data_IF_960649140392
#
_entry.id   IF_960649140392
#
_cell.length_a   1.000
_cell.length_b   1.000
_cell.length_c   1.000
_cell.angle_alpha   90.00
_cell.angle_beta   90.00
_cell.angle_gamma   90.00
#
_symmetry.space_group_name_H-M   'P 1'
#
loop_
_entity.id
_entity.type
_entity.pdbx_description
1 polymer ?
#
# COMPACT_ATOMS: atom_id res chain seq x y z
N UNK A 1 24.91 64.10 -17.68
CA UNK A 1 24.01 64.46 -19.19
C UNK A 1 22.46 63.39 -18.65
N UNK A 2 21.59 64.64 -18.47
CA UNK A 2 20.44 64.53 -18.78
C UNK A 2 20.13 63.67 -19.80
N UNK A 3 19.08 63.22 -20.06
CA UNK A 3 17.74 62.75 -21.04
C UNK A 3 16.73 61.49 -20.68
N UNK A 4 15.41 62.12 -19.95
CA UNK A 4 14.54 61.90 -20.29
C UNK A 4 13.68 60.84 -21.83
N UNK A 5 12.64 60.08 -21.22
CA UNK A 5 11.76 59.94 -22.57
C UNK A 5 10.99 58.92 -21.60
N UNK A 6 9.92 58.99 -21.47
CA UNK A 6 8.23 59.05 -21.85
C UNK A 6 7.89 58.77 -22.63
N UNK A 7 7.15 57.56 -22.59
CA UNK A 7 5.22 58.05 -22.97
C UNK A 7 4.92 56.41 -22.51
N UNK A 8 3.49 56.81 -21.94
CA UNK A 8 2.32 56.10 -21.59
C UNK A 8 1.81 55.26 -22.91
N UNK A 9 1.13 53.97 -22.93
CA UNK A 9 0.13 53.51 -23.72
C UNK A 9 -1.52 53.05 -23.28
N UNK A 10 -2.29 53.21 -23.60
CA UNK A 10 -3.43 53.93 -23.05
C UNK A 10 -4.60 52.43 -23.53
N UNK A 11 -5.24 52.33 -23.13
CA UNK A 11 -5.64 50.64 -22.92
C UNK A 11 -7.06 51.67 -23.37
N UNK A 12 -7.76 51.21 -24.38
CA UNK A 12 -9.01 51.23 -25.13
C UNK A 12 -9.74 49.98 -24.75
N UNK A 13 -10.91 50.55 -24.15
CA UNK A 13 -11.89 49.57 -24.23
C UNK A 13 -13.14 50.43 -25.30
N UNK A 14 -13.34 49.76 -25.98
CA UNK A 14 -14.51 49.45 -27.07
C UNK A 14 -15.66 48.95 -27.07
N UNK A 15 -16.93 49.57 -26.27
CA UNK A 15 -17.81 48.78 -25.92
C UNK A 15 -18.70 49.04 -27.39
N UNK A 16 -19.49 47.82 -27.77
CA UNK A 16 -19.93 48.35 -28.95
C UNK A 16 -21.70 47.17 -28.31
N UNK A 17 -22.80 48.10 -28.73
CA UNK A 17 -24.05 48.53 -28.15
C UNK A 17 -24.96 47.54 -28.82
N UNK A 18 -25.51 46.24 -28.17
CA UNK A 18 -26.61 46.09 -28.80
C UNK A 18 -27.33 46.34 -29.47
N UNK A 19 -28.20 45.41 -30.97
CA UNK A 19 -29.17 46.06 -31.88
C UNK A 19 -29.75 45.41 -31.97
N UNK A 20 -31.11 45.09 -30.84
CA UNK A 20 -32.48 43.75 -31.26
C UNK A 20 -33.23 44.19 -32.63
N UNK A 21 -33.70 43.33 -33.90
CA UNK A 21 -34.21 43.21 -34.77
C UNK A 21 -34.56 41.87 -34.70
N UNK A 22 -35.98 41.59 -34.07
CA UNK A 22 -36.71 40.40 -34.39
C UNK A 22 -37.35 40.39 -35.69
N UNK A 23 -37.22 39.76 -36.23
CA UNK A 23 -38.10 39.14 -37.42
C UNK A 23 -38.82 38.05 -37.72
N UNK A 24 -40.07 37.83 -38.30
CA UNK A 24 -40.92 36.91 -38.27
C UNK A 24 -40.29 35.63 -39.06
N UNK A 25 -40.10 34.95 -38.49
CA UNK A 25 -39.50 33.13 -39.75
C UNK A 25 -40.88 32.40 -39.97
N UNK A 26 -41.76 32.63 -40.75
CA UNK A 26 -42.88 31.70 -41.06
C UNK A 26 -42.55 30.31 -41.20
N UNK A 27 -43.56 29.38 -40.18
CA UNK A 27 -43.48 28.31 -39.55
C UNK A 27 -44.04 27.38 -41.07
N UNK A 28 -42.50 26.94 -41.83
CA UNK A 28 -43.00 26.04 -42.89
C UNK A 28 -42.97 24.10 -42.33
N UNK A 29 -44.23 23.83 -42.56
CA UNK A 29 -44.47 22.52 -41.90
C UNK A 29 -43.40 21.54 -42.69
N UNK A 30 -42.70 21.18 -41.53
CA UNK A 30 -41.69 19.23 -42.09
C UNK A 30 -42.65 18.38 -41.56
N UNK A 31 -43.05 18.10 -43.34
CA UNK A 31 -43.42 16.41 -43.36
C UNK A 31 -42.27 15.91 -42.86
N UNK A 32 -42.31 15.05 -41.17
CA UNK A 32 -40.88 13.42 -41.12
C UNK A 32 -41.29 12.62 -41.78
N UNK A 33 -41.06 12.27 -43.02
CA UNK A 33 -41.08 10.64 -43.02
C UNK A 33 -40.19 9.91 -42.61
N UNK A 34 -41.01 8.76 -41.74
CA UNK A 34 -40.28 8.23 -40.56
C UNK A 34 -40.08 7.41 -41.70
N UNK A 35 -38.72 7.01 -41.50
CA UNK A 35 -37.66 5.76 -42.43
C UNK A 35 -37.72 4.88 -41.36
N UNK A 36 -38.36 3.19 -41.38
CA UNK A 36 -38.12 2.49 -40.74
C UNK A 36 -37.16 2.42 -40.09
N UNK A 37 -36.93 1.76 -38.87
CA UNK A 37 -35.64 1.56 -38.23
C UNK A 37 -35.34 -0.69 -38.26
N UNK A 38 -34.41 -0.89 -38.64
CA UNK A 38 -34.42 -2.45 -38.71
C UNK A 38 -34.20 -3.01 -37.78
N UNK A 39 -34.84 -3.92 -37.12
CA UNK A 39 -35.12 -4.32 -35.61
C UNK A 39 -34.06 -5.46 -35.85
N UNK A 40 -33.01 -4.65 -34.70
CA UNK A 40 -32.12 -5.62 -34.29
C UNK A 40 -32.92 -7.20 -33.51
N UNK A 41 -32.54 -8.31 -33.95
CA UNK A 41 -32.69 -9.39 -33.14
C UNK A 41 -32.05 -9.38 -31.79
N UNK A 42 -33.09 -9.43 -30.42
CA UNK A 42 -32.61 -9.59 -29.14
C UNK A 42 -31.79 -10.80 -28.70
N UNK A 43 -30.63 -10.55 -28.57
CA UNK A 43 -29.39 -11.59 -28.21
C UNK A 43 -29.63 -11.32 -26.71
N UNK A 44 -30.46 -11.83 -26.11
CA UNK A 44 -30.38 -12.42 -24.63
C UNK A 44 -28.73 -12.31 -24.31
N UNK A 45 -27.85 -11.65 -23.71
CA UNK A 45 -26.64 -12.20 -23.38
C UNK A 45 -26.90 -13.44 -21.83
N UNK A 46 -26.29 -14.77 -22.46
CA UNK A 46 -26.08 -15.32 -21.22
C UNK A 46 -25.55 -15.23 -20.15
N UNK A 47 -26.27 -14.62 -19.50
CA UNK A 47 -25.82 -13.99 -17.99
C UNK A 47 -24.28 -15.13 -17.35
N UNK A 48 -23.78 -15.82 -18.12
CA UNK A 48 -22.75 -15.85 -17.55
C UNK A 48 -22.43 -15.17 -16.21
N UNK A 49 -22.32 -15.36 -15.20
CA UNK A 49 -22.39 -14.84 -13.82
C UNK A 49 -21.26 -14.25 -13.09
N UNK A 50 -20.73 -12.85 -13.51
CA UNK A 50 -19.56 -12.58 -13.34
C UNK A 50 -19.22 -12.60 -11.64
N UNK A 51 -18.59 -13.86 -11.32
CA UNK A 51 -17.66 -14.39 -10.42
C UNK A 51 -17.13 -13.11 -9.93
N UNK A 52 -17.63 -12.13 -9.02
CA UNK A 52 -17.15 -11.01 -8.72
C UNK A 52 -15.79 -11.33 -7.17
N UNK A 53 -14.62 -11.42 -7.85
CA UNK A 53 -13.77 -12.11 -7.16
C UNK A 53 -13.61 -11.13 -5.40
N UNK A 54 -14.39 -11.65 -4.15
CA UNK A 54 -13.82 -10.87 -2.96
C UNK A 54 -12.49 -11.25 -2.71
N UNK A 55 -11.47 -9.56 -2.01
CA UNK A 55 -10.64 -10.09 -0.94
C UNK A 55 -11.63 -10.40 0.11
N UNK A 56 -11.48 -11.71 0.68
CA UNK A 56 -11.38 -12.12 2.13
C UNK A 56 -10.74 -10.73 2.67
N UNK A 57 -11.31 -10.45 4.20
CA UNK A 57 -10.65 -9.22 4.86
C UNK A 57 -10.04 -10.14 5.72
N UNK A 58 -8.67 -9.98 5.86
CA UNK A 58 -7.33 -10.52 6.86
C UNK A 58 -8.21 -10.46 8.24
N UNK A 59 -7.91 -11.50 8.71
CA UNK A 59 -8.22 -11.76 10.44
C UNK A 59 -7.34 -10.33 11.17
N UNK A 60 -7.64 -9.58 11.89
CA UNK A 60 -6.97 -8.74 12.58
C UNK A 60 -5.59 -9.43 13.37
N UNK A 61 -4.68 -9.28 13.44
CA UNK A 61 -3.44 -9.87 13.53
C UNK A 61 -3.03 -8.99 15.20
N UNK A 62 -2.57 -9.76 15.81
CA UNK A 62 -2.49 -9.36 17.54
C UNK A 62 -1.11 -8.36 17.24
N UNK A 63 -1.79 -7.01 17.84
CA UNK A 63 -0.77 -6.22 18.14
C UNK A 63 0.17 -5.96 19.31
N UNK A 64 1.20 -5.73 19.60
CA UNK A 64 1.96 -5.70 20.76
C UNK A 64 2.61 -4.14 20.89
N UNK A 65 2.56 -3.88 22.48
CA UNK A 65 3.31 -2.60 22.67
C UNK A 65 5.32 -2.94 22.87
N UNK A 66 5.56 -1.64 23.02
CA UNK A 66 7.01 -1.86 23.36
C UNK A 66 7.03 -2.39 24.99
N UNK A 67 6.87 -2.62 25.29
CA UNK A 67 6.93 -3.07 26.71
C UNK A 67 6.81 -4.77 26.91
N UNK A 68 5.90 -4.82 26.05
CA UNK A 68 5.79 -6.64 25.48
C UNK A 68 6.75 -7.34 24.51
N UNK A 69 7.33 -6.57 23.50
CA UNK A 69 8.45 -6.72 22.64
C UNK A 69 9.58 -6.50 23.62
N UNK A 70 9.82 -5.74 24.12
CA UNK A 70 10.77 -5.64 25.08
C UNK A 70 10.74 -7.23 26.47
N UNK A 71 10.17 -7.58 26.72
CA UNK A 71 9.76 -8.82 27.54
C UNK A 71 9.93 -9.82 26.48
N UNK A 72 9.86 -9.78 25.57
CA UNK A 72 10.12 -10.94 24.55
C UNK A 72 11.41 -10.92 24.02
N UNK A 73 12.16 -9.91 23.61
CA UNK A 73 13.46 -9.81 23.46
C UNK A 73 14.37 -10.47 24.48
N UNK A 74 13.56 -9.99 25.71
CA UNK A 74 14.58 -10.70 26.76
C UNK A 74 14.24 -12.18 27.36
N UNK A 75 12.83 -12.90 26.89
CA UNK A 75 12.71 -14.07 26.77
C UNK A 75 13.32 -14.99 25.94
N UNK A 76 13.71 -16.28 26.05
CA UNK A 76 14.47 -17.20 25.17
C UNK A 76 13.63 -18.44 25.08
N UNK A 77 12.15 -18.26 25.76
CA UNK A 77 11.22 -19.12 25.07
C UNK A 77 11.10 -20.31 24.38
N UNK A 78 11.73 -19.60 22.98
CA UNK A 78 11.44 -20.30 21.50
C UNK A 78 10.20 -20.31 21.14
N UNK A 79 9.21 -19.52 21.67
CA UNK A 79 7.74 -20.39 21.48
C UNK A 79 7.66 -19.04 20.55
N UNK A 80 8.11 -17.58 20.72
CA UNK A 80 7.88 -16.48 20.24
C UNK A 80 9.05 -15.90 19.10
N UNK A 81 8.67 -16.02 17.71
CA UNK A 81 9.41 -15.34 17.11
C UNK A 81 9.70 -13.98 16.38
N UNK A 82 10.57 -13.37 17.11
CA UNK A 82 10.57 -11.81 16.52
C UNK A 82 11.20 -11.79 14.96
N UNK A 83 10.34 -11.05 14.34
CA UNK A 83 11.14 -10.91 12.36
C UNK A 83 11.00 -9.17 12.02
N UNK A 84 11.94 -8.62 11.97
CA UNK A 84 12.59 -7.35 11.28
C UNK A 84 12.49 -8.28 9.74
N UNK A 85 11.05 -7.08 9.29
CA UNK A 85 11.30 -6.68 7.98
C UNK A 85 11.61 -5.89 6.72
N UNK A 86 12.45 -5.13 7.50
CA UNK A 86 13.51 -4.16 6.88
C UNK A 86 14.46 -4.84 5.93
N UNK A 87 14.93 -4.14 4.88
CA UNK A 87 15.99 -4.05 4.53
C UNK A 87 17.20 -4.33 4.97
N UNK A 88 18.19 -4.96 4.53
CA UNK A 88 19.79 -5.43 5.33
C UNK A 88 20.45 -4.45 5.49
N UNK A 89 20.44 -3.53 4.52
CA UNK A 89 20.89 -2.34 4.59
C UNK A 89 20.33 -1.04 5.68
N UNK A 90 19.11 -1.40 5.96
CA UNK A 90 18.17 -0.61 7.21
C UNK A 90 18.91 -1.42 8.68
N UNK A 91 19.37 -2.74 8.80
CA UNK A 91 19.63 -3.30 9.92
C UNK A 91 21.11 -2.65 10.46
N UNK A 92 22.19 -1.98 9.49
CA UNK A 92 23.31 -1.69 9.93
C UNK A 92 23.20 -0.43 11.36
N UNK A 93 22.22 0.03 11.26
CA UNK A 93 21.74 1.01 12.38
C UNK A 93 21.10 -0.04 13.75
N UNK A 94 21.40 -1.22 13.31
CA UNK A 94 20.69 -2.26 14.75
C UNK A 94 19.19 -2.64 14.54
N UNK A 95 19.33 -4.03 15.45
CA UNK A 95 17.85 -4.56 15.44
C UNK A 95 17.62 -4.96 16.90
N UNK A 96 16.37 -5.38 16.84
CA UNK A 96 15.91 -5.34 17.99
C UNK A 96 16.42 -7.06 18.46
N UNK A 97 17.14 -7.17 19.80
CA UNK A 97 17.74 -8.24 20.18
C UNK A 97 16.91 -9.83 19.85
N UNK A 98 17.21 -10.46 19.36
CA UNK A 98 16.71 -12.42 19.49
C UNK A 98 15.69 -11.81 17.91
N UNK A 99 15.64 -10.94 16.68
CA UNK A 99 15.01 -10.91 15.50
C UNK A 99 15.62 -11.74 14.87
N UNK A 100 15.06 -12.44 14.22
CA UNK A 100 15.53 -12.46 12.62
C UNK A 100 14.89 -11.84 11.31
N UNK A 101 16.34 -11.64 10.49
CA UNK A 101 15.62 -10.45 9.32
C UNK A 101 14.85 -11.46 7.98
N UNK A 102 13.68 -10.94 7.57
CA UNK A 102 13.08 -11.53 6.48
C UNK A 102 12.68 -10.42 5.51
N UNK A 103 13.49 -9.95 4.72
CA UNK A 103 12.90 -8.32 3.90
C UNK A 103 12.15 -8.09 3.26
N UNK A 104 10.73 -8.15 3.67
CA UNK A 104 9.23 -8.38 2.32
C UNK A 104 9.55 -7.52 1.47
N UNK A 105 10.34 -6.27 1.49
CA UNK A 105 10.30 -5.53 0.05
C UNK A 105 11.34 -6.26 -0.48
N UNK A 106 12.54 -6.67 -0.90
CA UNK A 106 12.94 -7.45 -2.02
C UNK A 106 12.88 -8.97 -2.33
N UNK A 107 12.31 -9.59 -0.92
CA UNK A 107 11.73 -11.14 -0.66
C UNK A 107 10.35 -11.25 -0.43
N UNK A 108 9.29 -10.89 -0.99
CA UNK A 108 8.18 -10.91 -0.53
C UNK A 108 7.55 -12.54 -0.52
N UNK A 109 8.06 -13.04 -1.43
CA UNK A 109 7.93 -14.62 -1.31
C UNK A 109 8.45 -15.52 -0.59
N UNK A 110 9.55 -14.88 0.33
CA UNK A 110 10.20 -15.87 1.38
C UNK A 110 9.21 -16.41 1.84
N UNK A 111 8.21 -16.23 2.67
CA UNK A 111 6.92 -17.05 3.87
C UNK A 111 6.46 -18.54 2.89
N UNK A 112 6.54 -18.36 1.39
CA UNK A 112 5.63 -19.05 0.52
C UNK A 112 7.03 -20.35 0.20
N UNK A 113 8.35 -19.79 0.19
CA UNK A 113 9.18 -20.81 0.13
C UNK A 113 9.50 -22.28 0.71
N UNK A 114 9.46 -23.68 0.37
CA UNK A 114 10.38 -24.79 0.78
C UNK A 114 11.17 -24.37 1.89
N UNK A 115 10.97 -25.06 2.98
CA UNK A 115 12.13 -25.04 3.95
C UNK A 115 13.41 -25.28 3.33
N UNK A 116 13.73 -26.17 2.52
CA UNK A 116 15.22 -26.35 2.00
C UNK A 116 15.76 -25.09 1.17
N UNK A 117 14.87 -24.54 0.38
CA UNK A 117 15.29 -23.36 -0.33
C UNK A 117 15.62 -21.99 0.73
N UNK A 118 14.53 -22.56 1.80
CA UNK A 118 14.08 -20.82 2.39
C UNK A 118 15.45 -20.29 3.44
N UNK A 119 16.20 -21.84 3.88
CA UNK A 119 17.71 -22.27 4.61
C UNK A 119 18.56 -21.77 3.59
N UNK A 120 18.48 -22.18 2.52
CA UNK A 120 19.85 -21.92 1.35
C UNK A 120 19.75 -20.48 1.20
N UNK A 121 18.79 -19.96 1.25
CA UNK A 121 18.67 -18.29 0.77
C UNK A 121 18.68 -17.31 2.02
N UNK A 122 18.51 -17.88 3.49
CA UNK A 122 18.22 -17.08 4.23
C UNK A 122 19.24 -17.11 5.26
N UNK A 123 19.89 -18.51 5.26
CA UNK A 123 21.07 -19.20 6.13
C UNK A 123 20.44 -19.02 7.52
N UNK A 124 19.43 -19.45 7.78
CA UNK A 124 18.56 -20.16 8.84
C UNK A 124 17.21 -20.61 8.77
N UNK A 125 16.94 -21.60 9.68
CA UNK A 125 15.88 -22.14 9.60
C UNK A 125 14.18 -21.53 9.45
N UNK A 126 13.25 -22.04 8.54
CA UNK A 126 12.30 -21.08 8.46
C UNK A 126 11.48 -20.85 9.89
N UNK A 127 11.01 -20.18 10.31
CA UNK A 127 9.62 -19.78 11.23
C UNK A 127 8.83 -20.65 10.90
N UNK A 128 8.75 -22.05 12.02
CA UNK A 128 7.83 -22.74 12.47
C UNK A 128 5.96 -22.29 12.31
N UNK A 129 5.26 -23.09 11.39
CA UNK A 129 3.62 -22.43 11.61
C UNK A 129 2.79 -22.39 12.85
N UNK A 130 3.13 -22.82 13.50
CA UNK A 130 2.86 -23.29 15.13
C UNK A 130 3.23 -22.01 15.78
N UNK A 131 4.36 -21.89 16.05
CA UNK A 131 5.10 -20.19 16.45
C UNK A 131 4.34 -19.14 16.26
N UNK A 132 4.09 -18.34 17.15
CA UNK A 132 3.72 -16.99 17.33
C UNK A 132 5.29 -16.12 16.61
N UNK A 133 4.92 -15.69 15.30
CA UNK A 133 5.44 -14.63 14.88
C UNK A 133 5.44 -13.19 14.78
N UNK A 134 6.03 -12.49 14.88
CA UNK A 134 5.66 -10.97 15.78
C UNK A 134 6.64 -10.08 14.35
N UNK A 135 5.92 -9.47 13.94
CA UNK A 135 6.58 -8.65 12.34
C UNK A 135 6.55 -7.17 12.86
N UNK A 136 7.57 -6.82 12.88
CA UNK A 136 7.95 -5.25 12.75
C UNK A 136 9.00 -4.51 11.44
N UNK A 137 9.11 -3.48 11.56
CA UNK A 137 9.68 -2.96 10.39
C UNK A 137 10.25 -1.42 10.81
N UNK A 138 10.54 -0.43 10.03
CA UNK A 138 10.35 0.96 10.61
C UNK A 138 9.60 1.31 11.23
N UNK A 139 8.32 1.56 10.81
CA UNK A 139 6.96 2.57 10.97
C UNK A 139 5.77 1.50 11.10
N UNK A 140 5.81 0.55 11.15
CA UNK A 140 4.62 -0.30 10.99
C UNK A 140 3.92 -0.82 9.79
N UNK A 141 4.13 0.12 8.45
CA UNK A 141 3.54 -0.16 7.38
C UNK A 141 3.64 -1.09 6.45
N UNK A 142 5.19 -2.12 6.92
CA UNK A 142 5.47 -3.08 6.12
C UNK A 142 5.57 -4.23 6.97
N UNK A 143 5.36 -4.16 8.40
CA UNK A 143 4.93 -5.35 9.56
C UNK A 143 3.19 -5.83 8.50
N UNK A 144 2.74 -5.25 8.77
CA UNK A 144 0.79 -5.11 8.45
C UNK A 144 1.15 -6.03 6.85
N UNK A 145 1.85 -5.78 6.05
CA UNK A 145 1.80 -6.66 4.85
C UNK A 145 2.64 -7.64 5.29
N UNK A 146 3.69 -7.99 5.82
CA UNK A 146 4.16 -9.49 6.00
C UNK A 146 3.27 -10.21 6.98
N UNK A 147 2.50 -9.49 7.98
CA UNK A 147 1.62 -10.37 9.02
C UNK A 147 0.31 -10.97 8.13
N UNK A 148 -0.16 -10.29 6.90
CA UNK A 148 -1.22 -10.44 5.97
C UNK A 148 -0.11 -12.04 4.94
N UNK A 149 0.69 -11.82 4.60
CA UNK A 149 1.49 -12.89 3.95
C UNK A 149 1.66 -13.75 4.79
N UNK A 150 2.03 -14.06 5.93
CA UNK A 150 2.03 -15.09 7.11
C UNK A 150 1.03 -15.79 7.15
N UNK A 151 -0.59 -14.80 7.10
CA UNK A 151 -1.38 -15.43 7.40
C UNK A 151 -2.00 -16.51 6.45
N UNK A 152 -1.74 -16.01 4.58
CA UNK A 152 -1.63 -16.33 3.63
C UNK A 152 -0.93 -17.71 3.57
N UNK A 153 0.33 -18.10 4.39
CA UNK A 153 1.03 -18.92 4.48
C UNK A 153 0.75 -19.89 5.20
N UNK A 154 -0.46 -19.83 5.94
CA UNK A 154 -0.89 -20.70 7.10
C UNK A 154 -0.36 -20.54 8.26
N UNK A 155 0.72 -19.11 8.63
CA UNK A 155 1.00 -19.67 10.32
C UNK A 155 -0.74 -18.85 10.89
N UNK A 156 -0.65 -19.49 12.11
CA UNK A 156 -1.32 -18.86 12.70
C UNK A 156 -1.94 -18.15 14.01
N UNK A 157 -0.52 -17.94 13.93
CA UNK A 157 -0.33 -17.04 16.00
C UNK A 157 0.83 -15.58 14.85
N UNK A 158 -0.35 -14.77 14.10
CA UNK A 158 0.32 -13.53 13.52
C UNK A 158 0.08 -12.85 14.10
N UNK A 159 1.26 -12.32 14.68
CA UNK A 159 1.11 -10.54 15.90
C UNK A 159 1.93 -9.40 14.88
N UNK A 160 1.61 -8.14 15.28
CA UNK A 160 2.37 -6.92 14.55
C UNK A 160 3.30 -6.21 16.18
N UNK A 161 4.10 -5.60 15.62
CA UNK A 161 4.83 -4.48 16.63
C UNK A 161 4.57 -3.01 15.70
N UNK A 162 3.51 -2.43 15.68
CA UNK A 162 3.19 -1.03 15.00
C UNK A 162 4.26 -0.05 15.08
N UNK A 163 4.56 -0.07 16.32
CA UNK A 163 5.47 1.36 16.94
C UNK A 163 7.05 0.93 15.86
N UNK A 164 7.40 -0.52 15.78
CA UNK A 164 8.21 -0.44 15.25
C UNK A 164 9.62 -0.17 15.75
N UNK A 165 10.58 -0.51 14.77
CA UNK A 165 11.76 0.55 15.12
C UNK A 165 11.97 1.67 15.02
N UNK A 166 11.19 2.52 14.98
CA UNK A 166 11.55 3.73 15.19
C UNK A 166 10.77 3.94 17.06
N UNK A 167 9.50 3.59 17.28
CA UNK A 167 8.88 3.42 18.50
C UNK A 167 10.09 2.85 19.47
N UNK A 168 11.23 1.79 18.93
CA UNK A 168 12.21 1.28 19.97
C UNK A 168 12.93 2.01 20.45
N UNK A 169 13.88 3.13 19.10
CA UNK A 169 14.66 3.58 19.38
C UNK A 169 14.46 4.90 20.25
N UNK A 170 13.05 5.47 20.26
CA UNK A 170 12.47 6.48 20.77
C UNK A 170 12.14 6.05 22.39
N UNK A 171 12.01 5.04 22.79
CA UNK A 171 11.87 4.33 23.97
C UNK A 171 13.28 4.31 24.79
N UNK A 172 14.34 3.98 24.19
CA UNK A 172 15.71 3.54 24.66
C UNK A 172 15.95 2.16 24.62
N UNK A 173 15.08 1.49 23.42
CA UNK A 173 15.43 0.02 23.52
C UNK A 173 16.43 -0.68 23.28
N UNK A 174 17.38 -1.94 23.87
CA UNK A 174 19.13 -2.01 23.42
C UNK A 174 18.83 -2.34 21.73
N UNK A 175 19.67 -1.89 21.10
CA UNK A 175 19.76 -2.57 19.88
C UNK A 175 21.01 -3.51 19.70
N UNK A 176 20.83 -4.79 18.87
CA UNK A 176 21.88 -5.63 18.31
C UNK A 176 22.38 -5.15 17.59
N UNK A 177 24.27 -5.32 17.52
CA UNK A 177 25.06 -4.64 16.81
C UNK A 177 24.57 -4.66 15.09
N UNK A 178 25.25 -4.16 14.34
CA UNK A 178 25.14 -4.40 12.83
C UNK A 178 24.81 -5.95 12.48
N UNK A 179 24.25 -5.96 11.45
CA UNK A 179 23.35 -7.11 10.84
C UNK A 179 24.59 -7.82 10.13
N UNK A 180 25.12 -8.95 10.48
CA UNK A 180 26.03 -9.78 9.72
C UNK A 180 25.45 -10.24 8.70
N UNK A 181 25.59 -9.74 7.42
CA UNK A 181 24.77 -10.21 6.01
C UNK A 181 25.64 -11.98 5.97
#
# INVERSE_FOLDING_TARGET
MAATRRLAFSALSSAVARSSARAPVSRLASYAVTRPQPRQPATSPLALGAVRWHSTPASASKVYNFDEVKKISESLDGERVLIDVREPTELEGGYIPTAINIPIKSQPDALFLPEEEFVDRFGFSKPATDKEVIFYCKSGVRSSAAAQLAQQCGYKNVAEYRGSWMDWQKQGGVASGPWAA
#
